data_IF_292426400939
#
_entry.id   IF_292426400939
#
_cell.length_a   1.000
_cell.length_b   1.000
_cell.length_c   1.000
_cell.angle_alpha   90.00
_cell.angle_beta   90.00
_cell.angle_gamma   90.00
#
_symmetry.space_group_name_H-M   'P 1'
#
loop_
_entity.id
_entity.type
_entity.pdbx_description
1 polymer ?
#
# COMPACT_ATOMS: atom_id res chain seq x y z
N UNK A 1 24.07 -14.50 3.15
CA UNK A 1 23.39 -14.07 3.84
C UNK A 1 23.37 -12.77 3.70
N UNK A 2 22.33 -12.46 2.72
CA UNK A 2 22.51 -11.12 2.62
C UNK A 2 20.68 -10.75 3.33
N UNK A 3 21.19 -9.38 4.41
CA UNK A 3 20.19 -8.85 5.22
C UNK A 3 19.22 -7.72 4.52
N UNK A 4 18.51 -8.63 4.03
CA UNK A 4 16.87 -7.76 3.54
C UNK A 4 16.65 -7.01 4.74
N UNK A 5 16.49 -5.68 5.22
CA UNK A 5 15.86 -4.97 6.07
C UNK A 5 14.73 -4.97 5.95
N UNK A 6 13.84 -5.62 6.61
CA UNK A 6 12.26 -5.63 6.25
C UNK A 6 12.08 -4.56 6.51
N UNK A 7 11.36 -3.35 5.53
CA UNK A 7 10.90 -2.43 6.11
C UNK A 7 10.89 -0.95 7.09
N UNK A 8 10.93 0.16 6.68
CA UNK A 8 10.89 0.92 7.68
C UNK A 8 9.89 1.26 8.48
N UNK A 9 10.21 1.74 9.56
CA UNK A 9 9.52 1.45 10.93
C UNK A 9 7.63 2.52 10.53
N UNK A 10 7.17 1.83 10.54
CA UNK A 10 5.48 1.71 9.98
C UNK A 10 4.94 3.15 10.81
N UNK A 11 5.91 3.71 11.78
CA UNK A 11 5.14 4.72 13.16
C UNK A 11 5.41 6.19 13.36
N UNK A 12 6.30 6.65 12.05
CA UNK A 12 6.47 7.75 11.77
C UNK A 12 5.20 8.81 11.05
N UNK A 13 4.37 8.15 10.70
CA UNK A 13 3.40 8.34 9.78
C UNK A 13 2.58 9.43 10.66
N UNK A 14 2.59 9.44 11.54
CA UNK A 14 1.24 10.40 12.69
C UNK A 14 1.68 11.56 12.80
N UNK A 15 3.21 11.90 12.52
CA UNK A 15 3.58 13.01 13.52
C UNK A 15 3.40 14.10 12.14
N UNK A 16 2.68 15.72 12.13
CA UNK A 16 2.85 16.42 11.79
C UNK A 16 4.80 16.77 11.18
N UNK A 17 4.38 17.41 9.97
CA UNK A 17 6.18 17.77 9.92
C UNK A 17 6.85 18.54 10.63
N UNK A 18 7.56 18.37 10.68
CA UNK A 18 8.65 18.91 11.63
C UNK A 18 8.93 20.83 11.46
N UNK A 19 8.73 20.96 10.34
CA UNK A 19 8.59 22.65 9.22
C UNK A 19 7.04 23.35 10.15
N UNK A 20 6.12 22.16 10.18
CA UNK A 20 4.41 23.12 10.62
C UNK A 20 4.42 23.26 12.82
N UNK A 21 5.40 21.80 13.01
CA UNK A 21 5.28 22.33 14.48
C UNK A 21 6.69 23.07 14.71
N UNK A 22 7.33 23.78 13.88
CA UNK A 22 8.43 24.92 13.98
C UNK A 22 7.74 26.06 13.99
N UNK A 23 6.69 25.75 12.95
CA UNK A 23 5.99 27.15 12.26
C UNK A 23 4.82 27.50 13.05
N UNK A 24 4.04 26.43 14.10
CA UNK A 24 3.40 26.87 14.91
C UNK A 24 3.67 27.24 16.23
N UNK A 25 5.16 27.14 16.71
CA UNK A 25 5.80 27.30 18.04
C UNK A 25 6.56 29.02 17.54
N UNK A 26 6.40 29.54 16.09
CA UNK A 26 6.91 30.68 16.10
C UNK A 26 5.13 31.78 16.10
N UNK A 27 4.48 30.87 15.51
CA UNK A 27 3.03 31.94 15.32
C UNK A 27 2.68 32.28 16.77
N UNK A 28 2.82 30.93 17.40
CA UNK A 28 2.30 31.49 18.84
C UNK A 28 3.22 32.41 20.00
N UNK A 29 4.46 32.68 19.53
CA UNK A 29 5.17 33.31 20.04
C UNK A 29 4.98 34.82 19.80
N UNK A 30 3.88 35.10 18.64
CA UNK A 30 3.38 36.44 19.01
C UNK A 30 2.44 36.94 19.19
N UNK A 31 2.52 38.51 19.07
CA UNK A 31 1.97 39.41 19.94
C UNK A 31 0.16 38.94 19.75
N UNK A 32 -0.53 38.67 19.98
CA UNK A 32 -2.19 38.99 20.23
C UNK A 32 -2.99 38.64 18.72
N UNK A 33 -2.51 40.63 18.47
CA UNK A 33 -3.50 40.44 17.27
C UNK A 33 -2.80 40.21 15.88
N UNK A 34 -1.99 39.66 15.84
CA UNK A 34 -1.01 39.13 14.82
C UNK A 34 -0.60 37.31 14.88
N UNK A 35 -1.16 37.18 16.25
CA UNK A 35 -1.34 35.52 16.28
C UNK A 35 -3.17 35.43 16.04
N UNK A 36 -3.92 35.98 16.01
CA UNK A 36 -5.54 35.84 16.14
C UNK A 36 -5.66 36.02 14.45
N UNK A 37 -4.56 36.96 13.77
CA UNK A 37 -4.72 37.00 12.22
C UNK A 37 -4.39 35.40 11.91
N UNK A 38 -3.20 34.69 12.25
CA UNK A 38 -3.26 33.71 11.46
C UNK A 38 -3.07 31.92 11.92
N UNK A 39 -3.95 31.98 13.18
CA UNK A 39 -3.94 31.12 13.79
C UNK A 39 -5.03 29.95 13.21
N UNK A 40 -6.12 30.67 12.88
CA UNK A 40 -6.73 30.11 11.98
C UNK A 40 -6.55 29.40 10.66
N UNK A 41 -5.86 30.41 9.89
CA UNK A 41 -4.97 29.99 8.81
C UNK A 41 -3.87 28.60 9.19
N UNK A 42 -3.61 28.98 9.82
CA UNK A 42 -2.21 27.92 9.85
C UNK A 42 -3.25 26.69 10.87
N UNK A 43 -4.50 26.72 11.43
CA UNK A 43 -5.16 25.67 11.71
C UNK A 43 -5.91 24.58 10.37
N UNK A 44 -5.89 25.36 9.60
CA UNK A 44 -6.75 24.65 8.58
C UNK A 44 -5.61 24.27 7.57
N UNK A 45 -4.44 24.59 7.32
CA UNK A 45 -2.81 24.24 7.16
C UNK A 45 -2.64 23.15 7.58
N UNK A 46 -2.57 22.55 8.68
CA UNK A 46 -2.30 21.34 9.79
C UNK A 46 -3.44 20.32 9.50
N UNK A 47 -4.88 20.92 9.47
CA UNK A 47 -5.58 19.96 8.97
C UNK A 47 -5.70 19.84 7.91
N UNK A 48 -5.41 20.32 6.37
CA UNK A 48 -5.06 19.55 5.48
C UNK A 48 -3.80 18.76 4.86
N UNK A 49 -3.15 19.37 5.65
CA UNK A 49 -1.60 18.38 5.80
C UNK A 49 -1.89 16.80 6.26
N UNK A 50 -2.52 16.21 7.89
CA UNK A 50 -3.42 15.59 8.23
C UNK A 50 -4.52 14.54 7.21
N UNK A 51 -5.28 15.18 7.06
CA UNK A 51 -5.81 14.60 5.83
C UNK A 51 -5.38 13.91 4.84
N UNK A 52 -4.20 15.13 3.70
CA UNK A 52 -3.52 14.27 3.38
C UNK A 52 -2.72 13.25 3.29
N UNK A 53 -2.36 13.33 4.62
CA UNK A 53 -1.82 11.95 5.24
C UNK A 53 -1.92 10.74 5.11
N UNK A 54 -3.52 10.91 5.67
CA UNK A 54 -4.00 9.59 6.15
C UNK A 54 -4.85 8.91 4.83
N UNK A 55 -5.27 10.12 3.88
CA UNK A 55 -5.51 9.54 2.26
C UNK A 55 -4.32 8.83 2.12
N UNK A 56 -3.23 9.12 1.54
CA UNK A 56 -1.94 8.74 1.33
C UNK A 56 -1.67 7.05 2.42
N UNK A 57 -1.72 7.50 3.55
CA UNK A 57 -1.81 5.92 4.45
C UNK A 57 -2.90 4.76 4.06
N UNK A 58 -4.43 5.51 3.64
CA UNK A 58 -5.31 4.44 3.49
C UNK A 58 -4.64 4.06 2.00
N UNK A 59 -4.17 4.86 1.10
CA UNK A 59 -4.35 4.15 -0.60
C UNK A 59 -2.82 3.54 -0.39
N UNK A 60 -1.59 3.43 0.33
CA UNK A 60 -0.70 2.63 0.09
C UNK A 60 -0.80 1.16 0.67
N UNK A 61 -1.82 1.41 2.13
CA UNK A 61 -2.55 0.04 2.92
C UNK A 61 -3.15 -0.54 1.26
N UNK A 62 -4.23 -0.06 0.83
CA UNK A 62 -5.16 -0.60 0.10
C UNK A 62 -4.32 -1.07 -1.30
N UNK A 63 -2.65 -0.41 -1.96
CA UNK A 63 -1.84 -0.93 -2.69
C UNK A 63 -1.32 -2.15 -2.26
N UNK A 64 -1.01 -2.21 -0.67
CA UNK A 64 -0.05 -3.46 -0.37
C UNK A 64 -1.28 -4.71 -0.11
N UNK A 65 -2.79 -4.34 0.07
CA UNK A 65 -3.47 -5.56 -0.11
C UNK A 65 -3.73 -6.26 -1.62
N UNK A 66 -2.94 -4.79 -2.82
CA UNK A 66 -4.03 -5.39 -3.70
C UNK A 66 -2.69 -5.80 -4.43
N UNK A 67 -1.43 -5.72 -4.17
CA UNK A 67 -0.16 -6.28 -4.28
C UNK A 67 -0.16 -7.84 -3.52
N UNK A 68 -0.31 -8.14 -2.72
CA UNK A 68 -0.76 -9.33 -2.33
C UNK A 68 -1.65 -10.30 -2.45
N UNK A 69 -2.60 -9.62 -3.17
CA UNK A 69 -4.06 -10.44 -3.51
C UNK A 69 -3.91 -10.60 -5.05
N UNK A 70 -2.79 -9.80 -5.80
CA UNK A 70 -2.39 -10.41 -6.98
C UNK A 70 -1.57 -11.70 -6.79
N UNK A 71 -0.41 -11.53 -5.67
CA UNK A 71 0.71 -12.70 -5.48
C UNK A 71 -0.72 -13.84 -5.37
N UNK A 72 -1.63 -14.15 -4.66
CA UNK A 72 -2.13 -15.15 -4.44
C UNK A 72 -2.81 -15.41 -5.69
N UNK A 73 -3.55 -14.78 -6.23
CA UNK A 73 -4.44 -14.84 -7.78
C UNK A 73 -3.12 -16.04 -8.82
N UNK A 74 -1.89 -15.20 -8.65
CA UNK A 74 -0.95 -15.56 -9.87
C UNK A 74 -0.86 -17.30 -9.21
N UNK A 75 -0.54 -17.24 -7.74
CA UNK A 75 -0.38 -18.75 -7.37
C UNK A 75 -1.73 -19.74 -7.67
N UNK A 76 -2.57 -19.26 -7.41
CA UNK A 76 -3.88 -20.18 -7.41
C UNK A 76 -3.44 -20.15 -8.76
N UNK A 77 -3.74 -19.88 -9.93
CA UNK A 77 -3.35 -20.05 -11.52
C UNK A 77 -2.30 -20.90 -12.15
N UNK A 78 -1.50 -20.93 -11.34
CA UNK A 78 -0.11 -21.51 -11.40
C UNK A 78 -0.28 -23.26 -10.84
N UNK A 79 -0.90 -23.49 -9.75
CA UNK A 79 -1.57 -24.64 -9.38
C UNK A 79 -2.54 -25.27 -10.32
N UNK A 80 -3.57 -24.52 -10.72
CA UNK A 80 -4.70 -24.76 -11.38
C UNK A 80 -3.98 -25.18 -12.93
N UNK A 81 -3.39 -24.77 -13.44
CA UNK A 81 -2.86 -25.05 -14.38
C UNK A 81 -1.85 -26.33 -14.60
N UNK A 82 -1.10 -26.22 -13.58
CA UNK A 82 -0.11 -27.88 -13.01
C UNK A 82 -1.23 -28.87 -12.83
N UNK A 83 -2.17 -28.95 -12.35
CA UNK A 83 -3.58 -29.75 -12.36
C UNK A 83 -3.97 -30.47 -13.61
N UNK A 84 -4.15 -29.36 -14.02
CA UNK A 84 -4.55 -29.66 -15.30
C UNK A 84 -4.04 -30.07 -16.85
N UNK A 85 -2.46 -29.65 -16.58
CA UNK A 85 -1.36 -30.14 -17.08
C UNK A 85 -1.58 -31.82 -17.26
N UNK A 86 -1.19 -32.42 -15.52
CA UNK A 86 -1.18 -33.40 -15.20
C UNK A 86 -2.18 -34.50 -15.18
N UNK A 87 -3.58 -33.64 -15.69
CA UNK A 87 -4.99 -34.54 -15.90
C UNK A 87 -4.80 -34.70 -17.47
N UNK A 88 -4.38 -33.63 -18.25
CA UNK A 88 -4.22 -33.72 -19.60
C UNK A 88 -3.27 -34.99 -19.77
N UNK A 89 -2.26 -34.93 -19.19
CA UNK A 89 -0.89 -36.35 -19.45
C UNK A 89 -1.77 -37.69 -19.20
N UNK A 90 -2.37 -37.54 -18.00
CA UNK A 90 -2.83 -38.92 -17.76
C UNK A 90 -4.29 -39.55 -18.76
N UNK A 91 -4.64 -38.45 -19.40
CA UNK A 91 -5.93 -38.77 -20.16
C UNK A 91 -5.27 -39.07 -21.57
N UNK A 92 -4.21 -38.41 -21.71
CA UNK A 92 -3.29 -38.92 -23.06
C UNK A 92 -2.90 -40.21 -22.84
N UNK A 93 -2.07 -40.89 -21.70
CA UNK A 93 -1.64 -42.00 -21.01
C UNK A 93 -2.86 -43.31 -21.35
N UNK A 94 -4.14 -42.89 -21.01
CA UNK A 94 -5.04 -43.61 -21.03
C UNK A 94 -5.76 -43.66 -22.32
N UNK A 95 -5.74 -42.79 -23.40
CA UNK A 95 -5.91 -43.23 -24.54
C UNK A 95 -4.83 -42.72 -25.93
N UNK A 96 -3.80 -43.69 -26.25
CA UNK A 96 -2.60 -43.33 -26.92
C UNK A 96 -3.42 -43.63 -28.33
N UNK A 97 -4.60 -43.97 -28.66
CA UNK A 97 -4.74 -44.35 -30.08
C UNK A 97 -5.95 -43.35 -30.61
N UNK A 98 -6.77 -42.11 -29.35
CA UNK A 98 -7.90 -41.65 -29.84
C UNK A 98 -8.00 -40.47 -31.15
N UNK A 99 -6.83 -40.48 -31.99
CA UNK A 99 -7.06 -39.72 -33.28
C UNK A 99 -6.65 -39.89 -34.29
N UNK A 100 -6.04 -41.39 -34.50
CA UNK A 100 -5.69 -41.97 -35.81
C UNK A 100 -6.56 -42.47 -35.98
N UNK A 101 -7.96 -42.25 -36.07
CA UNK A 101 -9.04 -42.56 -36.71
C UNK A 101 -10.55 -41.98 -36.99
N UNK A 102 -10.55 -40.61 -37.67
CA UNK A 102 -11.87 -40.18 -37.80
C UNK A 102 -11.11 -39.22 -38.54
#
# INVERSE_FOLDING_TARGET
MNSEQPFPDENTSRELPRELIDLGQRIAALPEPQYRELEQAYSRVVDCVRRRRRILELVQEALAQLRLDIKYLMFDLEVTRQERDELKAELDEINPDGFSSL
#
